data_IF_382786220659
#
_entry.id   IF_382786220659
#
_cell.length_a   1.000
_cell.length_b   1.000
_cell.length_c   1.000
_cell.angle_alpha   90.00
_cell.angle_beta   90.00
_cell.angle_gamma   90.00
#
_symmetry.space_group_name_H-M   'P 1'
#
loop_
_entity.id
_entity.type
_entity.pdbx_description
1 polymer ?
#
# COMPACT_ATOMS: atom_id res chain seq x y z
N UNK A 1 -6.55 12.24 109.95
CA UNK A 1 -6.99 10.67 110.38
C UNK A 1 -6.81 10.64 108.91
N UNK A 2 -6.24 9.84 108.70
CA UNK A 2 -5.96 8.69 108.11
C UNK A 2 -7.14 8.36 106.87
N UNK A 3 -6.62 7.53 105.53
CA UNK A 3 -5.48 6.38 105.35
C UNK A 3 -5.36 6.15 104.54
N UNK A 4 -4.48 5.69 103.43
CA UNK A 4 -4.22 5.17 102.34
C UNK A 4 -4.93 4.63 101.41
N UNK A 5 -4.25 4.52 99.98
CA UNK A 5 -3.28 3.80 99.58
C UNK A 5 -4.16 2.55 98.90
N UNK A 6 -3.87 2.56 97.31
CA UNK A 6 -3.65 1.08 97.12
C UNK A 6 -4.07 1.73 95.53
N UNK A 7 -2.67 0.54 95.09
CA UNK A 7 -2.56 0.36 93.70
C UNK A 7 -3.08 -0.24 92.81
N UNK A 8 -3.36 0.13 91.96
CA UNK A 8 -3.52 -0.39 90.83
C UNK A 8 -2.84 -0.68 89.02
N UNK A 9 -2.20 -1.47 89.36
CA UNK A 9 -1.18 -1.87 87.80
C UNK A 9 -1.98 -2.36 86.66
N UNK A 10 -2.11 -2.15 85.57
CA UNK A 10 -2.96 -2.87 84.47
C UNK A 10 -3.07 -1.58 82.86
N UNK A 11 -2.27 -1.98 81.93
CA UNK A 11 -1.85 -2.80 81.37
C UNK A 11 -1.14 -2.58 79.94
N UNK A 12 0.22 -2.72 79.52
CA UNK A 12 1.06 -2.62 78.44
C UNK A 12 0.58 -3.78 77.58
N UNK A 13 -0.83 -3.61 76.81
CA UNK A 13 -1.26 -5.16 75.80
C UNK A 13 -2.00 -4.45 74.29
N UNK A 14 -1.76 -3.65 73.74
CA UNK A 14 -2.53 -2.96 72.78
C UNK A 14 -2.16 -2.50 71.38
N UNK A 15 -0.52 -2.09 71.08
CA UNK A 15 -0.11 -1.20 70.10
C UNK A 15 1.03 -2.30 69.38
N UNK A 16 0.30 -3.89 69.65
CA UNK A 16 1.53 -4.72 68.23
C UNK A 16 0.38 -5.15 67.54
N UNK A 17 -1.10 -5.02 66.84
CA UNK A 17 -1.83 -5.70 66.14
C UNK A 17 -2.60 -4.64 65.57
N UNK A 18 -1.97 -3.32 65.02
CA UNK A 18 -2.39 -2.47 63.98
C UNK A 18 -1.14 -2.28 62.47
N UNK A 19 -0.24 -2.74 63.53
CA UNK A 19 1.62 -2.78 61.88
C UNK A 19 1.59 -3.37 61.01
N UNK A 20 0.41 -4.71 61.50
CA UNK A 20 0.64 -6.07 60.49
C UNK A 20 -0.25 -6.07 59.40
N UNK A 21 -1.15 -4.46 59.05
CA UNK A 21 -2.41 -4.53 58.07
C UNK A 21 -2.23 -3.67 57.28
N UNK A 22 -1.25 -3.11 57.12
CA UNK A 22 -0.72 -1.98 56.35
C UNK A 22 0.43 -2.32 55.22
N UNK A 23 0.56 -3.55 55.09
CA UNK A 23 1.71 -3.90 54.09
C UNK A 23 1.27 -4.83 53.09
N UNK A 24 -0.25 -5.25 52.81
CA UNK A 24 -0.46 -6.06 51.99
C UNK A 24 -1.66 -5.30 50.96
N UNK A 25 -1.79 -4.27 50.35
CA UNK A 25 -2.26 -3.88 49.03
C UNK A 25 -1.65 -2.77 48.03
N UNK A 26 -0.67 -3.27 47.59
CA UNK A 26 0.24 -2.26 46.45
C UNK A 26 0.81 -3.34 45.47
N UNK A 27 0.20 -4.68 45.46
CA UNK A 27 0.48 -5.34 43.92
C UNK A 27 -0.70 -5.12 43.14
N UNK A 28 -0.33 -4.30 42.69
CA UNK A 28 -0.83 -3.58 41.21
C UNK A 28 -0.13 -4.63 39.90
N UNK A 29 -1.22 -5.76 39.50
CA UNK A 29 -1.76 -6.35 38.73
C UNK A 29 -0.52 -5.83 37.51
N UNK A 30 0.48 -5.65 37.11
CA UNK A 30 0.65 -5.64 36.04
C UNK A 30 0.01 -6.18 34.89
N UNK A 31 -0.63 -5.59 34.53
CA UNK A 31 -1.16 -6.20 33.14
C UNK A 31 -0.36 -6.53 32.50
N UNK A 32 0.06 -7.73 31.80
CA UNK A 32 1.27 -8.12 31.31
C UNK A 32 0.27 -8.52 30.01
N UNK A 33 -0.23 -6.93 28.80
CA UNK A 33 -0.58 -7.32 28.33
C UNK A 33 -0.26 -8.47 26.93
N UNK A 34 -1.33 -9.35 27.13
CA UNK A 34 -0.37 -10.27 26.49
C UNK A 34 -0.62 -10.04 25.17
N UNK A 35 0.73 -9.88 24.23
CA UNK A 35 1.41 -9.82 23.10
C UNK A 35 0.78 -10.38 22.15
N UNK A 36 -0.25 -10.69 21.50
CA UNK A 36 -1.25 -11.53 20.54
C UNK A 36 -0.18 -11.41 19.27
N UNK A 37 -0.44 -12.80 18.47
CA UNK A 37 -0.10 -12.66 17.36
C UNK A 37 -0.76 -12.11 16.03
N UNK A 38 -0.57 -11.81 15.40
CA UNK A 38 -1.56 -10.78 14.32
C UNK A 38 -2.80 -11.78 14.70
N UNK A 39 -4.34 -10.86 14.29
CA UNK A 39 -5.19 -11.86 14.20
C UNK A 39 -5.15 -12.16 12.64
N UNK A 40 -6.21 -13.62 12.61
CA UNK A 40 -6.35 -14.22 11.41
C UNK A 40 -7.32 -13.28 10.45
N UNK A 41 -8.35 -12.56 11.41
CA UNK A 41 -9.51 -11.65 10.65
C UNK A 41 -9.58 -10.49 11.77
N UNK A 42 -9.92 -9.11 11.14
CA UNK A 42 -10.49 -8.18 12.04
C UNK A 42 -11.30 -7.70 11.63
N UNK A 43 -12.41 -7.77 12.96
CA UNK A 43 -13.44 -7.15 12.70
C UNK A 43 -13.80 -5.84 11.96
N UNK A 44 -14.82 -5.29 11.84
CA UNK A 44 -15.42 -4.59 10.93
C UNK A 44 -14.77 -3.25 11.69
N UNK A 45 -15.30 -3.05 13.27
CA UNK A 45 -14.72 -2.04 13.92
C UNK A 45 -13.37 -1.28 14.36
N UNK A 46 -12.39 -2.76 14.16
CA UNK A 46 -10.90 -2.67 14.23
C UNK A 46 -10.57 -2.41 13.02
N UNK A 47 -10.88 -2.76 12.00
CA UNK A 47 -10.54 -2.48 10.94
C UNK A 47 -10.51 -0.38 9.97
N UNK A 48 -11.74 -0.26 10.97
CA UNK A 48 -12.01 0.96 10.69
C UNK A 48 -11.39 1.62 11.33
N UNK A 49 -10.91 1.44 13.01
CA UNK A 49 -10.02 2.19 13.46
C UNK A 49 -8.72 2.58 12.98
N UNK A 50 -8.16 1.24 12.73
CA UNK A 50 -6.75 1.51 11.92
C UNK A 50 -6.81 2.43 10.66
N UNK A 51 -7.85 2.18 9.52
CA UNK A 51 -7.84 3.13 8.77
C UNK A 51 -7.81 4.90 9.18
N UNK A 52 -8.56 4.75 10.03
CA UNK A 52 -9.16 6.12 10.94
C UNK A 52 -7.77 6.55 11.50
N UNK A 53 -7.14 6.00 12.52
CA UNK A 53 -6.72 6.28 13.25
C UNK A 53 -4.64 6.48 13.15
N UNK A 54 -4.53 5.72 12.12
CA UNK A 54 -3.02 5.60 11.57
C UNK A 54 -2.75 6.68 10.74
N UNK A 55 -4.24 7.05 10.06
CA UNK A 55 -4.09 8.14 8.63
C UNK A 55 -3.56 9.06 9.09
N UNK A 56 -3.43 9.98 8.13
CA UNK A 56 -2.85 11.49 8.25
C UNK A 56 -3.70 12.04 7.55
N UNK A 57 -3.71 13.72 7.49
CA UNK A 57 -4.33 14.52 7.07
C UNK A 57 -4.30 14.03 5.32
N UNK A 58 -4.81 14.35 4.50
CA UNK A 58 -4.84 13.75 2.92
C UNK A 58 -3.77 14.88 2.34
N UNK A 59 -2.33 14.48 1.39
CA UNK A 59 -2.10 15.34 1.22
C UNK A 59 -2.27 15.28 -0.51
N UNK A 60 -2.05 15.87 -1.39
CA UNK A 60 -1.48 16.23 -2.92
C UNK A 60 -0.76 15.42 -3.63
N UNK A 61 -1.09 15.49 -4.82
CA UNK A 61 -0.43 14.29 -5.39
C UNK A 61 -0.60 14.90 -7.01
N UNK A 62 -0.55 14.71 -8.00
CA UNK A 62 -0.76 15.75 -9.50
C UNK A 62 -1.20 14.79 -10.10
N UNK A 63 -1.21 13.39 -10.16
CA UNK A 63 -1.87 12.32 -10.62
C UNK A 63 -2.98 12.05 -9.92
N UNK A 64 -4.01 11.62 -10.76
CA UNK A 64 -5.10 10.52 -9.84
C UNK A 64 -4.70 8.65 -9.63
N UNK A 65 -3.86 8.79 -10.79
CA UNK A 65 -2.90 7.16 -10.53
C UNK A 65 -4.11 5.98 -9.81
N UNK A 66 -5.21 5.84 -11.31
CA UNK A 66 -6.29 4.90 -10.07
C UNK A 66 -5.52 3.62 -11.12
N UNK A 67 -4.93 3.27 -11.80
CA UNK A 67 -4.19 2.28 -12.29
C UNK A 67 -2.69 2.93 -12.33
N UNK A 68 -1.95 1.73 -12.37
CA UNK A 68 -0.11 1.92 -12.38
C UNK A 68 -0.11 2.22 -13.94
N UNK A 69 1.34 2.49 -13.54
CA UNK A 69 2.37 2.53 -14.91
C UNK A 69 3.46 2.07 -15.24
N UNK A 70 3.41 0.67 -14.46
CA UNK A 70 4.71 -0.18 -14.24
C UNK A 70 4.23 -1.13 -14.61
N UNK A 71 4.90 -1.70 -16.19
CA UNK A 71 4.90 -2.56 -16.90
C UNK A 71 5.19 -3.34 -16.66
N UNK A 72 6.10 -3.90 -15.48
CA UNK A 72 7.23 -4.91 -15.57
C UNK A 72 7.04 -5.22 -14.17
N UNK A 73 6.56 -4.90 -12.90
CA UNK A 73 6.15 -4.89 -11.99
C UNK A 73 6.00 -6.26 -11.34
N UNK A 74 5.89 -7.09 -12.22
CA UNK A 74 5.64 -9.04 -11.84
C UNK A 74 7.13 -9.14 -12.26
N UNK A 75 8.02 -8.81 -12.77
CA UNK A 75 9.54 -9.55 -13.15
C UNK A 75 10.05 -10.06 -11.69
N UNK A 76 9.71 -9.61 -10.23
CA UNK A 76 10.14 -9.44 -9.46
C UNK A 76 9.60 -10.78 -8.43
N UNK A 77 8.40 -11.07 -8.65
CA UNK A 77 7.78 -12.05 -8.24
C UNK A 77 8.26 -13.56 -7.57
N UNK A 78 9.19 -13.77 -9.20
CA UNK A 78 9.73 -15.47 -8.60
C UNK A 78 10.78 -14.80 -7.75
N UNK A 79 11.65 -14.07 -7.87
CA UNK A 79 12.71 -13.67 -6.73
C UNK A 79 12.11 -13.67 -5.08
N UNK A 80 10.93 -12.67 -5.03
CA UNK A 80 10.58 -12.48 -3.45
C UNK A 80 9.91 -13.82 -3.01
N UNK A 81 9.08 -14.69 -3.98
CA UNK A 81 8.58 -16.26 -3.57
C UNK A 81 9.57 -16.92 -2.96
N UNK A 82 11.33 -17.45 -3.76
CA UNK A 82 12.07 -17.73 -3.45
C UNK A 82 13.10 -17.35 -2.05
N UNK A 83 12.66 -15.76 -1.62
CA UNK A 83 13.79 -15.40 -1.30
C UNK A 83 12.82 -15.20 0.54
N UNK A 84 11.78 -14.43 0.54
CA UNK A 84 10.85 -14.05 1.84
C UNK A 84 10.52 -15.67 2.70
N UNK A 85 9.90 -15.17 3.74
CA UNK A 85 8.91 -16.15 4.64
C UNK A 85 7.83 -16.03 4.75
N UNK A 86 7.28 -16.80 4.31
CA UNK A 86 5.17 -16.84 5.05
C UNK A 86 5.20 -16.26 6.60
N UNK A 87 4.02 -15.08 6.45
CA UNK A 87 3.48 -14.83 8.00
C UNK A 87 4.23 -13.66 8.15
N UNK A 88 4.55 -12.42 7.43
CA UNK A 88 4.86 -11.14 7.53
C UNK A 88 3.99 -10.08 6.80
N UNK A 89 4.44 -9.14 7.76
CA UNK A 89 3.44 -8.03 6.90
C UNK A 89 4.28 -7.14 5.52
N UNK A 90 2.84 -7.00 4.69
CA UNK A 90 3.73 -6.35 3.73
C UNK A 90 2.88 -5.01 3.76
N UNK A 91 4.08 -3.87 3.45
CA UNK A 91 3.57 -2.54 3.01
C UNK A 91 3.61 -1.87 1.55
N UNK A 92 2.60 -1.35 0.98
CA UNK A 92 2.24 -0.58 -0.13
C UNK A 92 2.36 0.98 -0.48
N UNK A 93 2.45 1.32 -1.79
CA UNK A 93 1.50 1.94 -2.16
C UNK A 93 1.02 2.39 -3.00
N UNK A 94 0.05 2.95 -3.74
CA UNK A 94 -0.60 3.02 -4.72
C UNK A 94 -1.85 2.48 -5.19
N UNK A 95 -1.87 1.92 -6.58
CA UNK A 95 -3.84 1.32 -6.76
C UNK A 95 -3.27 -0.10 -6.74
N UNK A 96 -4.29 -1.17 -7.54
CA UNK A 96 -4.54 -2.33 -8.03
C UNK A 96 -2.95 -3.30 -7.70
N UNK A 97 -2.09 -2.53 -8.34
CA UNK A 97 -0.74 -3.41 -8.59
C UNK A 97 -0.51 -3.99 -7.27
N UNK A 98 -0.69 -3.59 -5.90
CA UNK A 98 -0.59 -4.20 -4.93
C UNK A 98 -1.15 -5.52 -4.75
N UNK A 99 -2.68 -5.80 -5.18
CA UNK A 99 -3.16 -6.66 -5.19
C UNK A 99 -2.47 -8.16 -5.82
N UNK A 100 -1.75 -7.66 -7.07
CA UNK A 100 -0.56 -8.57 -7.61
C UNK A 100 0.44 -9.25 -6.47
N UNK A 101 1.34 -8.80 -6.22
CA UNK A 101 1.85 -8.65 -5.17
C UNK A 101 1.49 -9.48 -3.60
N UNK A 102 0.40 -8.49 -3.25
CA UNK A 102 -0.13 -9.40 -1.81
C UNK A 102 -0.80 -11.15 -2.94
N UNK A 103 -1.44 -10.79 -3.19
CA UNK A 103 -1.71 -12.56 -3.67
C UNK A 103 -0.67 -13.57 -3.95
N UNK A 104 0.13 -12.81 -4.64
CA UNK A 104 1.60 -13.37 -4.98
C UNK A 104 2.25 -14.17 -3.53
N UNK A 105 2.18 -13.22 -2.49
CA UNK A 105 3.36 -13.00 -1.21
C UNK A 105 2.55 -13.76 -0.13
N UNK A 106 0.80 -13.69 -0.27
CA UNK A 106 0.18 -14.00 0.93
C UNK A 106 0.59 -13.47 1.92
N UNK A 107 1.18 -12.26 2.57
CA UNK A 107 1.03 -11.92 3.79
C UNK A 107 -0.12 -12.19 5.00
N UNK A 108 -0.03 -12.12 5.94
CA UNK A 108 -1.00 -11.82 7.25
C UNK A 108 -1.71 -10.87 7.23
N UNK A 109 -1.02 -9.65 6.89
CA UNK A 109 -1.76 -8.48 6.95
C UNK A 109 -1.03 -7.20 5.85
N UNK A 110 -1.92 -6.84 4.91
CA UNK A 110 -1.37 -5.67 4.39
C UNK A 110 -1.48 -4.24 4.52
N UNK A 111 -0.75 -3.45 4.78
CA UNK A 111 -1.10 -1.56 4.57
C UNK A 111 -0.73 -1.07 3.49
N UNK A 112 -1.44 -0.16 2.62
CA UNK A 112 -1.33 0.33 1.62
C UNK A 112 -1.34 1.79 2.02
N UNK A 113 -0.39 2.73 1.91
CA UNK A 113 -0.05 3.87 2.78
C UNK A 113 -0.01 4.70 1.10
N UNK A 114 -0.95 5.75 1.11
CA UNK A 114 -0.93 6.56 0.05
C UNK A 114 -1.18 8.11 0.68
N UNK A 115 -0.23 9.33 0.34
CA UNK A 115 -0.48 10.40 0.37
C UNK A 115 -1.96 10.62 0.19
N UNK A 116 -2.56 10.23 -0.84
CA UNK A 116 -4.13 10.64 -1.06
C UNK A 116 -5.23 9.69 -0.46
N UNK A 117 -6.10 10.79 -0.07
CA UNK A 117 -7.70 10.06 0.56
C UNK A 117 -7.98 9.34 -0.88
N UNK A 118 -7.84 9.61 -2.10
CA UNK A 118 -8.38 8.97 -3.07
C UNK A 118 -7.82 7.64 -3.22
N UNK A 119 -6.73 7.67 -2.31
CA UNK A 119 -6.03 6.62 -3.00
C UNK A 119 -7.21 5.23 -1.77
N UNK A 120 -7.04 5.71 -1.02
CA UNK A 120 -7.90 4.74 0.45
C UNK A 120 -9.05 4.66 -0.19
N UNK A 121 -9.59 5.44 -0.73
CA UNK A 121 -11.38 5.65 -1.40
C UNK A 121 -11.21 4.42 -2.79
N UNK A 122 -10.29 4.61 -3.33
CA UNK A 122 -10.01 3.24 -4.03
C UNK A 122 -9.98 1.86 -3.57
N UNK A 123 -9.30 1.73 -2.74
CA UNK A 123 -8.97 0.76 -2.18
C UNK A 123 -10.43 0.18 -1.44
N UNK A 124 -11.28 1.28 -0.71
CA UNK A 124 -12.68 0.76 -0.20
C UNK A 124 -13.21 0.18 -1.05
N UNK A 125 -13.28 1.10 -2.20
CA UNK A 125 -14.34 0.09 -3.69
C UNK A 125 -14.05 -0.92 -3.68
N UNK A 126 -12.71 -1.00 -4.10
CA UNK A 126 -12.39 -2.43 -4.60
C UNK A 126 -12.70 -3.47 -3.15
N UNK A 127 -12.41 -3.22 -2.22
CA UNK A 127 -13.23 -3.98 -1.29
C UNK A 127 -14.29 -4.44 -1.10
N UNK A 128 -14.97 -3.23 -1.20
CA UNK A 128 -16.26 -3.73 -1.42
C UNK A 128 -17.03 -4.76 -2.81
N UNK A 129 -16.42 -3.96 -3.99
CA UNK A 129 -16.66 -4.79 -4.97
C UNK A 129 -15.86 -6.59 -5.40
N UNK A 130 -14.81 -6.65 -4.69
CA UNK A 130 -14.24 -8.15 -4.33
C UNK A 130 -14.98 -9.05 -3.64
N UNK A 131 -15.43 -8.40 -2.50
CA UNK A 131 -16.44 -9.00 -1.44
C UNK A 131 -17.56 -9.49 -1.91
N UNK A 132 -18.16 -8.68 -3.06
CA UNK A 132 -19.65 -8.80 -3.51
C UNK A 132 -19.65 -9.88 -4.51
N UNK A 133 -18.37 -10.50 -5.38
CA UNK A 133 -17.70 -10.83 -6.28
C UNK A 133 -17.18 -12.29 -6.03
N UNK A 134 -18.62 -12.91 -6.15
CA UNK A 134 -17.92 -14.94 -5.94
C UNK A 134 -16.79 -15.21 -6.90
N UNK A 135 -16.52 -14.74 -7.96
CA UNK A 135 -15.11 -15.29 -9.22
C UNK A 135 -14.76 -14.03 -9.61
N UNK A 136 -13.39 -13.84 -10.64
CA UNK A 136 -13.17 -12.71 -11.54
C UNK A 136 -13.84 -12.18 -12.59
N UNK A 137 -14.49 -12.94 -12.80
CA UNK A 137 -15.64 -12.57 -13.95
C UNK A 137 -16.91 -11.64 -13.32
N UNK A 138 -17.10 -12.24 -12.40
CA UNK A 138 -18.28 -11.33 -11.20
C UNK A 138 -17.78 -9.70 -10.61
N UNK A 139 -16.45 -9.65 -10.64
CA UNK A 139 -15.57 -8.67 -10.01
C UNK A 139 -15.51 -7.80 -11.31
N UNK A 140 -15.04 -8.20 -12.63
CA UNK A 140 -14.63 -7.03 -13.70
C UNK A 140 -15.97 -6.64 -14.18
N UNK A 141 -17.38 -7.66 -14.14
CA UNK A 141 -18.46 -7.09 -14.92
C UNK A 141 -18.39 -5.84 -13.63
N UNK A 142 -18.83 -5.86 -12.68
CA UNK A 142 -19.02 -4.80 -11.55
C UNK A 142 -17.99 -3.96 -11.69
N UNK A 143 -16.80 -4.07 -11.87
CA UNK A 143 -15.92 -2.93 -11.39
C UNK A 143 -15.99 -2.24 -13.13
N UNK A 144 -16.54 -2.74 -14.48
CA UNK A 144 -16.39 -1.75 -15.51
C UNK A 144 -17.86 -1.75 -15.57
N UNK A 145 -19.01 -2.57 -15.14
CA UNK A 145 -20.32 -2.35 -15.22
C UNK A 145 -20.62 -2.71 -16.46
N UNK A 146 -20.09 -3.84 -16.58
CA UNK A 146 -20.45 -4.34 -18.27
C UNK A 146 -21.18 -5.89 -17.92
N UNK A 147 -22.12 -6.47 -18.54
CA UNK A 147 -22.36 -7.56 -18.35
C UNK A 147 -21.55 -8.71 -18.90
N UNK A 148 -21.89 -10.10 -18.08
CA UNK A 148 -20.82 -10.75 -17.93
C UNK A 148 -20.73 -11.53 -19.74
N UNK A 149 -19.72 -11.33 -20.53
CA UNK A 149 -19.47 -12.08 -21.81
C UNK A 149 -20.23 -13.22 -21.95
N UNK A 150 -21.19 -13.68 -22.52
CA UNK A 150 -21.71 -14.76 -23.05
C UNK A 150 -20.91 -15.63 -23.85
N UNK A 151 -19.78 -15.44 -24.29
CA UNK A 151 -18.66 -16.18 -25.13
C UNK A 151 -17.74 -16.35 -23.73
N UNK A 152 -17.37 -17.43 -23.37
CA UNK A 152 -16.01 -17.65 -22.14
C UNK A 152 -16.30 -19.38 -22.28
N UNK A 153 -15.03 -19.69 -21.64
CA UNK A 153 -14.52 -21.03 -21.45
C UNK A 153 -14.31 -21.09 -19.64
N UNK A 154 -14.64 -21.96 -19.38
CA UNK A 154 -14.17 -21.84 -18.09
C UNK A 154 -12.11 -22.17 -17.87
N UNK A 155 -11.88 -21.41 -17.23
CA UNK A 155 -10.65 -21.34 -16.53
C UNK A 155 -9.66 -20.19 -18.04
N UNK A 156 -10.68 -19.09 -18.77
CA UNK A 156 -10.10 -18.47 -19.63
C UNK A 156 -8.88 -17.32 -18.80
N UNK A 157 -7.79 -17.36 -19.95
CA UNK A 157 -6.73 -16.54 -19.68
C UNK A 157 -7.52 -14.79 -19.23
N UNK A 158 -6.76 -14.17 -18.47
CA UNK A 158 -6.60 -12.83 -18.01
C UNK A 158 -6.75 -12.08 -19.43
N UNK A 159 -6.33 -12.38 -19.89
CA UNK A 159 -6.05 -11.96 -21.66
C UNK A 159 -7.01 -12.23 -22.35
N UNK A 160 -7.72 -13.15 -22.50
CA UNK A 160 -8.90 -13.62 -23.13
C UNK A 160 -10.55 -12.97 -22.12
N UNK A 161 -10.55 -13.15 -20.90
CA UNK A 161 -11.34 -12.77 -20.18
C UNK A 161 -11.27 -11.05 -20.39
N UNK A 162 -10.16 -9.96 -20.26
CA UNK A 162 -10.44 -8.98 -20.08
C UNK A 162 -10.61 -8.48 -22.16
N UNK A 163 -10.33 -9.49 -22.79
CA UNK A 163 -10.22 -8.87 -24.34
C UNK A 163 -11.93 -9.35 -24.57
N UNK A 164 -12.84 -10.24 -23.71
CA UNK A 164 -13.94 -10.68 -23.82
C UNK A 164 -14.88 -9.21 -23.08
N UNK A 165 -14.63 -8.34 -22.10
CA UNK A 165 -14.95 -7.32 -21.23
C UNK A 165 -14.81 -5.88 -22.02
N UNK A 166 -13.52 -6.10 -22.86
CA UNK A 166 -13.85 -4.65 -23.83
C UNK A 166 -14.71 -4.15 -25.04
N UNK A 167 -14.94 -5.38 -25.52
CA UNK A 167 -16.23 -5.68 -26.18
C UNK A 167 -17.42 -5.37 -25.45
N UNK A 168 -17.77 -5.44 -24.34
CA UNK A 168 -19.28 -5.39 -23.96
C UNK A 168 -19.58 -3.69 -23.58
N UNK A 169 -20.64 -3.65 -24.04
CA UNK A 169 -21.08 -1.77 -23.75
C UNK A 169 -20.94 -1.76 -22.12
N UNK A 170 -21.08 -0.03 -21.61
CA UNK A 170 -21.47 -0.19 -20.26
C UNK A 170 -22.41 0.16 -20.12
N UNK A 171 -23.28 -0.59 -18.80
CA UNK A 171 -24.37 -0.26 -18.57
C UNK A 171 -24.01 0.34 -17.44
N UNK A 172 -25.52 1.80 -18.00
CA UNK A 172 -25.69 2.77 -17.01
C UNK A 172 -26.44 2.40 -15.54
N UNK A 173 -27.39 1.58 -16.09
CA UNK A 173 -28.72 1.06 -14.95
C UNK A 173 -27.36 -0.20 -13.99
N UNK A 174 -26.44 -0.72 -14.50
CA UNK A 174 -25.86 -1.67 -13.55
C UNK A 174 -24.80 -0.72 -12.36
N UNK A 175 -24.15 0.20 -13.26
CA UNK A 175 -23.82 1.57 -12.86
C UNK A 175 -23.74 2.01 -11.39
N UNK A 176 -25.50 2.38 -11.92
CA UNK A 176 -25.92 2.90 -11.03
C UNK A 176 -26.39 1.82 -9.75
N UNK A 177 -26.87 0.80 -10.01
CA UNK A 177 -26.91 -0.60 -9.26
C UNK A 177 -25.93 -0.55 -8.32
N UNK A 178 -24.83 -0.79 -8.83
CA UNK A 178 -23.45 -1.64 -8.71
C UNK A 178 -23.16 0.10 -7.38
N UNK A 179 -23.08 1.16 -7.73
CA UNK A 179 -22.38 2.12 -7.13
C UNK A 179 -23.89 2.35 -5.63
N UNK A 180 -24.45 1.72 -5.91
CA UNK A 180 -25.47 1.88 -4.70
C UNK A 180 -24.88 0.49 -3.89
N UNK A 181 -24.85 -0.48 -3.93
CA UNK A 181 -24.55 -1.78 -3.57
C UNK A 181 -22.64 -1.29 -3.07
N UNK A 182 -21.74 -0.58 -3.25
CA UNK A 182 -20.59 -0.16 -2.99
C UNK A 182 -21.55 0.71 -1.40
N UNK A 183 -22.16 1.12 -1.59
CA UNK A 183 -22.59 2.13 -0.43
C UNK A 183 -23.04 1.87 0.66
N UNK A 184 -23.95 0.51 0.15
CA UNK A 184 -24.67 0.27 1.25
C UNK A 184 -23.64 -0.96 1.67
N UNK A 185 -22.77 -1.65 1.61
CA UNK A 185 -21.26 -3.06 1.66
C UNK A 185 -20.74 -1.51 2.58
N UNK A 186 -20.04 -0.48 2.56
CA UNK A 186 -19.06 0.08 3.41
C UNK A 186 -19.73 0.35 4.47
N UNK A 187 -21.08 1.39 4.20
CA UNK A 187 -21.94 2.02 5.22
C UNK A 187 -22.76 1.41 5.83
N UNK A 188 -23.38 0.65 5.62
CA UNK A 188 -24.24 -0.44 6.54
C UNK A 188 -23.95 -1.68 6.66
N UNK A 189 -23.11 -2.70 6.12
CA UNK A 189 -22.85 -3.68 6.76
C UNK A 189 -21.18 -3.72 6.94
N UNK A 190 -20.63 -2.89 6.87
CA UNK A 190 -19.53 -2.73 8.03
C UNK A 190 -19.58 -1.76 8.75
N UNK A 191 -20.17 -0.36 8.32
CA UNK A 191 -20.62 0.29 9.17
C UNK A 191 -19.42 1.75 9.43
N UNK A 192 -19.06 1.75 8.31
CA UNK A 192 -17.71 2.83 8.04
C UNK A 192 -18.22 4.06 8.20
N UNK A 193 -17.65 5.01 9.06
CA UNK A 193 -18.23 6.54 8.61
C UNK A 193 -17.31 7.44 7.44
N UNK A 194 -18.05 7.02 6.62
CA UNK A 194 -18.04 7.85 5.29
C UNK A 194 -18.47 8.88 5.20
N UNK A 195 -17.98 10.31 4.70
CA UNK A 195 -18.59 11.67 4.64
C UNK A 195 -19.12 11.33 3.22
N UNK A 196 -19.86 12.76 3.21
CA UNK A 196 -20.43 12.50 1.74
C UNK A 196 -19.13 13.29 0.98
N UNK A 197 -18.23 13.81 1.04
CA UNK A 197 -17.08 13.90 0.11
C UNK A 197 -16.57 12.55 -0.34
N UNK A 198 -16.45 11.54 1.28
CA UNK A 198 -15.70 10.33 0.88
C UNK A 198 -16.66 9.61 -0.34
N UNK A 199 -17.98 9.96 -0.14
CA UNK A 199 -18.88 9.41 -1.64
C UNK A 199 -18.89 9.56 -2.59
N UNK A 200 -18.95 10.94 -2.60
CA UNK A 200 -18.18 11.70 -4.37
C UNK A 200 -16.71 11.32 -4.48
N UNK A 201 -15.62 10.92 -3.67
CA UNK A 201 -14.45 10.38 -3.97
C UNK A 201 -14.44 9.12 -4.73
N UNK A 202 -15.24 8.16 -4.18
CA UNK A 202 -15.73 6.86 -4.74
C UNK A 202 -16.30 6.79 -6.04
N UNK A 203 -17.47 7.59 -5.98
CA UNK A 203 -18.07 8.14 -7.25
C UNK A 203 -17.51 8.36 -8.07
N UNK A 204 -16.61 9.23 -7.90
CA UNK A 204 -15.03 9.73 -8.74
C UNK A 204 -14.54 8.44 -9.92
N UNK A 205 -14.32 7.92 -8.67
CA UNK A 205 -13.12 6.77 -8.80
C UNK A 205 -13.94 5.29 -9.70
N UNK A 206 -15.13 5.60 -9.05
CA UNK A 206 -15.92 4.12 -9.66
C UNK A 206 -16.12 4.43 -11.46
N UNK A 207 -16.97 6.28 -11.37
CA UNK A 207 -16.86 6.43 -12.83
C UNK A 207 -16.07 6.53 -14.00
N UNK A 208 -14.83 6.13 -13.19
CA UNK A 208 -13.47 6.47 -14.92
C UNK A 208 -13.41 4.85 -14.61
N UNK A 209 -13.52 4.00 -13.90
CA UNK A 209 -13.11 2.56 -14.69
C UNK A 209 -14.60 2.27 -15.68
N UNK A 210 -16.05 2.57 -15.16
CA UNK A 210 -17.25 2.24 -15.66
C UNK A 210 -17.11 3.10 -17.14
N UNK A 211 -16.33 4.21 -17.55
CA UNK A 211 -16.42 5.37 -18.92
C UNK A 211 -15.13 4.40 -19.40
N UNK A 212 -14.25 3.87 -18.69
CA UNK A 212 -13.21 3.56 -19.72
C UNK A 212 -12.77 1.90 -20.13
N UNK A 213 -13.74 1.25 -18.81
CA UNK A 213 -13.63 -0.08 -19.16
C UNK A 213 -11.94 -0.50 -18.46
N UNK A 214 -11.53 -1.96 -19.56
CA UNK A 214 -10.61 -2.37 -19.21
C UNK A 214 -9.26 -1.89 -19.86
N UNK A 215 -9.73 -0.65 -20.80
CA UNK A 215 -8.58 0.14 -21.32
C UNK A 215 -8.27 1.70 -20.23
N UNK A 216 -8.84 1.83 -19.35
CA UNK A 216 -8.44 2.60 -18.21
C UNK A 216 -7.12 2.80 -18.36
N UNK A 217 -6.54 3.74 -17.84
CA UNK A 217 -4.65 4.53 -18.18
C UNK A 217 -4.98 5.12 -17.01
N UNK A 218 -3.39 5.29 -16.48
CA UNK A 218 -2.87 6.01 -16.12
C UNK A 218 -2.79 7.86 -16.41
N UNK A 219 -2.82 8.84 -16.19
CA UNK A 219 -2.93 9.58 -16.49
C UNK A 219 -2.50 11.02 -15.41
N UNK A 220 -1.72 12.18 -15.99
CA UNK A 220 -1.54 13.33 -14.98
C UNK A 220 -2.65 14.46 -15.21
N UNK A 221 -3.90 13.78 -15.85
CA UNK A 221 -4.84 15.02 -15.21
C UNK A 221 -5.17 15.59 -16.97
N UNK A 222 -6.11 16.54 -17.16
CA UNK A 222 -6.24 17.17 -18.58
C UNK A 222 -5.41 18.01 -18.87
N UNK A 223 -4.84 17.85 -20.50
CA UNK A 223 -3.65 18.18 -20.90
C UNK A 223 -2.67 18.04 -20.90
N UNK A 224 -2.03 16.97 -20.58
CA UNK A 224 -1.09 16.10 -20.57
C UNK A 224 -1.15 15.33 -21.87
N UNK A 225 -0.11 16.02 -22.89
CA UNK A 225 -0.09 15.55 -24.16
C UNK A 225 -0.02 13.81 -24.33
N UNK A 226 -0.37 12.93 -25.68
CA UNK A 226 -0.38 11.35 -25.44
C UNK A 226 0.30 11.06 -24.97
N UNK A 227 0.54 10.42 -23.63
CA UNK A 227 1.35 9.60 -23.19
C UNK A 227 0.76 8.08 -23.38
N UNK A 228 1.95 7.12 -23.62
CA UNK A 228 1.49 5.86 -24.49
C UNK A 228 1.58 4.93 -22.77
N UNK A 229 1.03 5.14 -21.56
CA UNK A 229 0.63 4.41 -20.13
C UNK A 229 -0.30 2.91 -20.70
N UNK A 230 0.52 2.31 -19.90
CA UNK A 230 -0.47 0.83 -20.30
C UNK A 230 -1.59 1.34 -19.76
N UNK A 231 -2.35 0.06 -20.43
CA UNK A 231 -3.96 -0.03 -19.83
C UNK A 231 -4.18 -0.68 -18.46
N UNK A 232 -4.95 -0.83 -17.90
CA UNK A 232 -5.68 -2.08 -16.86
C UNK A 232 -5.00 -3.39 -17.45
N UNK A 233 -5.83 -3.67 -18.75
CA UNK A 233 -5.31 -4.79 -19.56
C UNK A 233 -4.36 -5.01 -19.59
N UNK A 234 -4.05 -4.32 -20.21
CA UNK A 234 -2.23 -4.68 -19.99
C UNK A 234 -1.36 -4.90 -18.93
N UNK A 235 -1.63 -4.03 -17.89
CA UNK A 235 -0.95 -4.51 -16.64
C UNK A 235 -1.17 -5.58 -16.15
N UNK A 236 -2.82 -6.37 -16.26
CA UNK A 236 -2.99 -7.22 -15.54
C UNK A 236 -2.81 -8.75 -16.76
N UNK A 237 -2.37 -8.13 -18.09
CA UNK A 237 -2.01 -9.40 -19.34
C UNK A 237 -0.59 -9.58 -18.82
N UNK A 238 0.03 -8.75 -18.55
CA UNK A 238 2.09 -8.51 -18.08
C UNK A 238 2.24 -9.84 -17.68
N UNK A 239 3.51 -10.39 -18.10
CA UNK A 239 3.91 -11.34 -17.29
C UNK A 239 5.37 -11.43 -16.62
N UNK A 240 5.79 -12.02 -15.83
CA UNK A 240 7.06 -12.08 -15.05
C UNK A 240 8.86 -11.98 -15.98
N UNK A 241 8.63 -11.99 -17.51
CA UNK A 241 9.65 -11.51 -18.00
C UNK A 241 10.25 -13.04 -18.14
N UNK A 242 9.44 -14.06 -18.34
CA UNK A 242 9.84 -15.72 -18.21
C UNK A 242 8.15 -16.24 -19.32
N UNK A 243 7.40 -15.46 -19.28
CA UNK A 243 6.22 -15.59 -19.87
C UNK A 243 5.23 -16.52 -18.99
N UNK A 244 5.34 -16.36 -17.74
CA UNK A 244 4.50 -16.48 -16.71
C UNK A 244 3.43 -15.34 -16.09
N UNK A 245 2.23 -15.37 -16.29
CA UNK A 245 1.28 -14.24 -16.00
C UNK A 245 1.09 -14.28 -13.88
N UNK A 246 1.53 -13.64 -13.69
CA UNK A 246 1.37 -13.48 -11.90
C UNK A 246 0.38 -12.51 -11.54
N UNK A 247 -0.34 -11.80 -11.98
CA UNK A 247 -1.51 -10.78 -12.05
C UNK A 247 -2.63 -11.45 -11.53
N UNK A 248 -3.42 -10.69 -10.14
CA UNK A 248 -4.50 -11.35 -9.26
C UNK A 248 -5.86 -11.56 -10.02
N UNK A 249 -5.13 -11.06 -11.35
CA UNK A 249 -6.53 -11.87 -12.36
C UNK A 249 -6.27 -12.80 -13.13
N UNK A 250 -5.29 -13.62 -12.89
CA UNK A 250 -4.83 -14.85 -13.86
C UNK A 250 -5.46 -16.25 -13.57
N UNK A 251 -5.96 -16.46 -12.25
CA UNK A 251 -6.37 -16.98 -11.93
C UNK A 251 -7.59 -17.11 -11.31
N UNK A 252 -8.61 -18.12 -11.36
CA UNK A 252 -9.55 -18.35 -10.14
C UNK A 252 -9.04 -18.24 -8.27
N UNK A 253 -7.91 -19.18 -8.79
CA UNK A 253 -7.67 -19.26 -7.14
C UNK A 253 -6.47 -17.83 -6.67
N UNK A 254 -6.19 -17.71 -7.49
CA UNK A 254 -4.92 -16.22 -7.29
C UNK A 254 -6.45 -15.15 -6.72
N UNK A 255 -7.31 -14.82 -7.25
CA UNK A 255 -8.14 -13.99 -7.21
C UNK A 255 -8.76 -14.87 -5.68
N UNK A 256 -9.16 -15.95 -5.31
CA UNK A 256 -10.12 -16.11 -4.15
C UNK A 256 -9.12 -15.83 -2.97
N UNK A 257 -7.74 -16.04 -3.36
CA UNK A 257 -6.69 -15.35 -2.47
C UNK A 257 -6.48 -13.72 -1.82
N UNK A 258 -6.71 -13.39 -3.08
CA UNK A 258 -7.14 -11.71 -2.67
C UNK A 258 -8.57 -11.54 -1.97
N UNK A 259 -9.45 -12.37 -2.52
CA UNK A 259 -10.76 -12.03 -1.90
C UNK A 259 -10.83 -12.39 -0.60
N UNK A 260 -9.89 -13.50 -0.06
CA UNK A 260 -10.18 -13.84 1.33
C UNK A 260 -9.44 -12.77 2.08
N UNK A 261 -8.62 -12.25 2.05
CA UNK A 261 -7.96 -11.74 2.65
C UNK A 261 -8.94 -10.43 2.73
N UNK A 262 -9.38 -9.79 1.83
CA UNK A 262 -10.62 -8.78 1.99
C UNK A 262 -12.25 -9.25 2.41
N UNK A 263 -12.25 -9.97 2.18
CA UNK A 263 -13.37 -10.96 3.50
C UNK A 263 -12.74 -10.61 5.30
N UNK A 264 -11.35 -11.13 5.48
CA UNK A 264 -11.21 -10.98 6.34
C UNK A 264 -10.32 -9.63 6.98
N UNK A 265 -10.92 -8.28 6.37
CA UNK A 265 -10.17 -7.22 6.48
C UNK A 265 -8.62 -7.03 6.69
N UNK A 266 -8.25 -7.86 6.13
CA UNK A 266 -6.21 -7.77 6.23
C UNK A 266 -5.62 -6.93 5.07
N UNK A 267 -5.98 -6.02 4.21
CA UNK A 267 -6.06 -5.18 3.17
C UNK A 267 -6.44 -3.82 4.21
N UNK A 268 -5.35 -3.16 4.74
CA UNK A 268 -6.11 -1.81 5.36
C UNK A 268 -5.05 -0.95 4.36
N UNK A 269 -6.18 -0.17 3.73
CA UNK A 269 -5.91 1.31 2.94
C UNK A 269 -5.72 2.50 4.28
N UNK A 270 -4.44 3.13 4.02
CA UNK A 270 -4.49 4.51 4.86
C UNK A 270 -4.09 5.86 3.81
N UNK A 271 -4.26 6.96 4.72
CA UNK A 271 -3.75 8.36 3.74
C UNK A 271 -2.57 8.05 4.54
N UNK A 272 -1.50 8.86 4.03
CA UNK A 272 -0.30 9.72 4.81
C UNK A 272 0.98 9.30 4.05
N UNK A 273 1.69 10.21 4.46
CA UNK A 273 3.03 10.60 3.32
C UNK A 273 4.11 9.74 4.09
N UNK A 274 4.88 9.39 3.15
CA UNK A 274 6.44 8.92 4.03
C UNK A 274 6.87 9.22 4.93
N UNK A 275 6.98 10.25 4.59
CA UNK A 275 8.08 11.23 5.19
C UNK A 275 7.18 11.63 6.20
N UNK A 276 5.80 11.57 6.66
CA UNK A 276 4.77 12.47 7.37
C UNK A 276 5.24 11.15 9.30
N UNK A 277 4.96 11.86 10.11
CA UNK A 277 5.25 12.07 11.24
C UNK A 277 4.13 11.07 11.80
N UNK A 278 3.53 10.07 11.22
CA UNK A 278 2.09 9.05 11.65
C UNK A 278 1.96 7.98 11.00
N UNK A 279 1.87 7.98 9.25
CA UNK A 279 0.73 6.85 9.53
C UNK A 279 2.02 5.49 9.40
N UNK A 280 3.13 5.29 9.07
CA UNK A 280 4.33 4.35 8.76
C UNK A 280 4.89 3.90 10.35
N UNK A 281 4.67 4.80 11.33
CA UNK A 281 5.20 4.86 12.75
C UNK A 281 4.02 4.44 13.74
N UNK A 282 2.81 4.62 12.79
CA UNK A 282 2.00 3.71 13.43
C UNK A 282 1.00 2.20 12.86
N UNK A 283 1.80 1.60 11.78
CA UNK A 283 2.44 0.66 11.07
C UNK A 283 3.16 -0.28 11.93
N UNK A 284 4.34 0.37 12.23
CA UNK A 284 5.14 0.06 12.75
C UNK A 284 5.00 -0.26 14.49
N UNK A 285 4.39 0.47 15.19
CA UNK A 285 3.65 0.27 16.49
C UNK A 285 3.21 -1.09 16.64
N UNK A 286 1.97 -1.13 15.69
CA UNK A 286 1.12 -1.73 15.35
C UNK A 286 1.42 -3.31 15.52
N UNK A 287 2.66 -3.66 14.13
CA UNK A 287 3.68 -4.74 13.98
C UNK A 287 4.11 -5.29 15.06
N UNK A 288 4.97 -4.40 15.64
CA UNK A 288 5.78 -4.72 17.19
C UNK A 288 5.08 -4.90 18.50
N UNK A 289 3.60 -4.43 18.40
CA UNK A 289 3.04 -5.29 19.66
C UNK A 289 2.36 -6.45 19.19
N UNK A 290 2.69 -6.91 17.73
CA UNK A 290 1.65 -8.25 16.86
C UNK A 290 2.97 -8.88 16.98
N UNK A 291 4.07 -8.99 17.42
CA UNK A 291 5.60 -9.19 17.10
C UNK A 291 5.58 -9.73 15.69
N UNK A 292 5.33 -9.06 14.65
CA UNK A 292 4.98 -9.13 13.15
C UNK A 292 6.06 -7.84 12.87
N UNK A 293 6.76 -8.22 11.24
CA UNK A 293 7.79 -7.65 10.63
C UNK A 293 7.10 -7.94 9.27
N UNK A 294 7.83 -6.34 8.63
CA UNK A 294 7.80 -5.65 7.54
C UNK A 294 8.44 -6.96 6.59
N UNK A 295 7.47 -7.62 5.74
CA UNK A 295 9.08 -8.24 5.14
C UNK A 295 8.95 -7.99 3.52
N UNK A 296 7.92 -7.07 2.92
CA UNK A 296 8.01 -6.19 1.93
C UNK A 296 7.56 -4.92 1.69
N UNK A 297 8.28 -4.22 1.47
CA UNK A 297 7.79 -2.43 1.24
C UNK A 297 8.46 -1.84 -0.56
N UNK A 298 6.54 -2.08 -0.92
CA UNK A 298 6.29 -1.51 -2.11
C UNK A 298 6.00 -0.06 -2.23
N UNK A 299 7.75 0.47 -2.60
CA UNK A 299 7.55 2.23 -2.62
C UNK A 299 7.28 2.62 -3.79
N UNK A 300 6.82 1.95 -5.13
CA UNK A 300 6.72 2.22 -6.49
C UNK A 300 7.99 3.48 -6.39
N UNK A 301 7.72 4.67 -7.61
CA UNK A 301 8.82 5.95 -7.30
C UNK A 301 9.05 6.75 -6.45
N UNK A 302 8.05 6.77 -5.39
CA UNK A 302 8.01 7.82 -4.22
C UNK A 302 9.58 8.24 -3.88
N UNK A 303 10.51 7.43 -3.52
CA UNK A 303 11.45 7.95 -3.18
C UNK A 303 12.38 8.76 -4.23
N UNK A 304 11.86 9.17 -5.32
CA UNK A 304 11.92 10.32 -6.44
C UNK A 304 11.56 11.29 -6.17
N UNK A 305 10.53 11.27 -5.26
CA UNK A 305 9.99 12.69 -5.28
C UNK A 305 9.81 12.92 -4.03
N UNK A 306 10.80 12.55 -2.95
CA UNK A 306 11.33 12.57 -1.82
C UNK A 306 12.58 13.19 -1.96
N UNK A 307 13.12 12.87 -2.74
CA UNK A 307 14.74 13.53 -2.91
C UNK A 307 14.32 15.13 -3.64
N UNK A 308 13.57 15.78 -4.28
CA UNK A 308 13.51 16.99 -4.87
C UNK A 308 14.28 17.83 -4.04
N UNK A 309 14.24 19.09 -4.87
CA UNK A 309 15.06 20.50 -4.09
C UNK A 309 14.40 21.17 -3.64
N UNK A 310 14.71 22.05 -3.07
CA UNK A 310 14.09 22.95 -2.28
C UNK A 310 13.05 23.91 -2.94
N UNK A 311 11.82 23.89 -3.13
CA UNK A 311 11.07 24.73 -3.22
C UNK A 311 9.63 23.75 -4.35
N UNK A 312 9.70 22.42 -4.17
CA UNK A 312 8.65 21.35 -4.11
C UNK A 312 7.53 21.77 -2.61
N UNK A 313 6.84 21.22 -2.75
CA UNK A 313 5.70 20.76 -1.64
C UNK A 313 6.69 20.17 -0.36
N UNK A 314 7.61 19.28 -0.64
CA UNK A 314 8.57 18.64 0.01
C UNK A 314 9.98 19.58 0.43
N UNK A 315 9.84 19.63 1.55
CA UNK A 315 11.16 20.07 2.20
C UNK A 315 12.27 19.35 1.88
N UNK A 316 13.78 20.30 1.63
CA UNK A 316 14.59 19.19 1.36
C UNK A 316 14.80 17.58 2.41
N UNK A 317 14.81 17.82 3.34
CA UNK A 317 15.01 16.59 4.48
C UNK A 317 14.27 15.66 4.03
N UNK A 318 13.05 15.72 3.08
CA UNK A 318 11.84 14.26 3.47
C UNK A 318 12.31 12.68 3.18
N UNK A 319 13.43 12.79 1.86
CA UNK A 319 13.49 11.85 2.08
C UNK A 319 14.42 11.45 3.48
N UNK A 320 15.06 12.08 4.26
CA UNK A 320 15.62 11.29 5.76
C UNK A 320 14.87 11.06 6.40
N UNK A 321 13.77 11.91 6.83
CA UNK A 321 12.41 11.75 7.72
C UNK A 321 11.71 10.24 6.77
N UNK A 322 11.77 9.89 5.60
CA UNK A 322 11.19 8.75 4.98
C UNK A 322 12.13 7.10 6.00
N UNK A 323 13.50 7.74 5.29
CA UNK A 323 14.51 6.44 5.94
C UNK A 323 14.19 6.79 7.58
N UNK A 324 14.29 7.62 8.38
CA UNK A 324 13.45 7.28 9.60
C UNK A 324 12.23 6.84 9.85
N UNK A 325 11.32 7.28 9.06
CA UNK A 325 10.40 6.08 9.35
C UNK A 325 10.46 4.84 9.32
N UNK A 326 11.11 4.27 8.08
CA UNK A 326 11.58 3.13 7.68
C UNK A 326 12.70 2.59 9.10
N UNK A 327 13.53 3.29 9.63
CA UNK A 327 14.08 2.78 10.10
C UNK A 327 13.55 1.97 11.81
N UNK A 328 12.17 3.02 12.22
CA UNK A 328 11.66 2.41 13.06
C UNK A 328 10.25 1.30 13.20
N UNK A 329 10.48 0.61 11.98
CA UNK A 329 9.51 -0.71 11.19
C UNK A 329 10.42 -2.05 11.71
N UNK A 330 9.89 -2.83 12.25
CA UNK A 330 9.95 -4.15 12.92
C UNK A 330 10.56 -4.75 11.38
N UNK A 331 11.88 -5.45 11.15
CA UNK A 331 12.45 -5.81 9.78
C UNK A 331 13.20 -6.82 10.43
N UNK A 332 13.40 -7.61 9.02
CA UNK A 332 14.18 -8.73 9.07
C UNK A 332 15.75 -9.03 8.10
N UNK A 333 16.66 -9.52 8.38
CA UNK A 333 17.67 -9.93 7.25
C UNK A 333 17.21 -9.55 5.76
N UNK A 334 15.69 -10.54 5.34
CA UNK A 334 14.97 -10.54 4.27
C UNK A 334 14.10 -9.76 4.05
N UNK A 335 14.25 -8.62 5.11
CA UNK A 335 13.03 -7.64 4.55
C UNK A 335 13.72 -6.98 3.08
N UNK A 336 12.92 -6.93 2.43
CA UNK A 336 12.63 -6.37 0.65
C UNK A 336 12.17 -5.34 0.33
N UNK A 337 12.50 -3.77 -0.45
CA UNK A 337 12.00 -2.70 -0.91
C UNK A 337 11.38 -3.70 -2.20
N UNK A 338 10.46 -2.86 -2.79
CA UNK A 338 10.62 -3.31 -4.39
C UNK A 338 10.02 -1.63 -4.67
N UNK A 339 11.17 -1.31 -5.70
CA UNK A 339 10.91 0.24 -6.59
C UNK A 339 11.01 0.20 -7.40
N UNK A 340 10.12 1.35 -8.56
CA UNK A 340 10.05 1.50 -10.17
C UNK A 340 11.20 2.40 -9.86
N UNK A 341 12.02 2.35 -10.94
CA UNK A 341 12.91 3.11 -11.67
C UNK A 341 12.32 3.52 -13.04
N UNK A 342 11.85 4.41 -13.39
CA UNK A 342 11.60 5.26 -14.98
C UNK A 342 12.56 5.91 -15.60
N UNK A 343 13.45 4.50 -16.45
CA UNK A 343 14.48 5.09 -17.14
C UNK A 343 13.89 5.85 -18.58
N UNK A 344 13.91 7.33 -18.77
CA UNK A 344 13.50 8.04 -20.16
C UNK A 344 13.96 8.01 -20.99
N UNK A 345 15.64 7.16 -21.47
CA UNK A 345 16.49 6.93 -22.27
C UNK A 345 17.02 6.21 -22.34
N UNK A 346 16.81 5.09 -21.62
CA UNK A 346 18.37 4.07 -21.44
C UNK A 346 19.51 4.44 -21.67
N UNK A 347 19.70 5.55 -21.14
CA UNK A 347 21.23 5.91 -20.76
C UNK A 347 20.84 6.58 -19.69
N UNK A 348 21.85 6.25 -18.45
CA UNK A 348 22.11 6.95 -17.37
C UNK A 348 23.37 8.04 -17.64
N UNK A 349 23.23 9.01 -17.98
CA UNK A 349 23.75 10.44 -18.36
C UNK A 349 24.39 10.59 -16.98
N UNK A 350 25.86 10.39 -16.41
CA UNK A 350 26.64 11.07 -15.34
C UNK A 350 27.22 11.82 -16.01
N UNK A 351 26.13 13.17 -15.03
CA UNK A 351 26.66 14.53 -15.23
C UNK A 351 27.68 14.89 -14.67
N UNK A 352 29.14 14.93 -15.25
CA UNK A 352 30.42 14.88 -15.00
C UNK A 352 30.63 16.28 -13.51
N UNK A 353 29.37 17.05 -13.43
CA UNK A 353 29.49 17.96 -12.35
C UNK A 353 28.53 18.16 -11.36
N UNK A 354 28.21 16.74 -10.88
CA UNK A 354 26.87 16.98 -9.72
C UNK A 354 25.99 18.12 -9.95
N UNK A 355 25.68 18.00 -11.04
CA UNK A 355 24.19 18.72 -10.98
C UNK A 355 22.98 17.55 -11.75
N UNK A 356 21.94 17.66 -10.76
CA UNK A 356 20.85 16.61 -10.64
C UNK A 356 20.69 17.42 -12.16
N UNK A 357 19.92 15.74 -13.47
CA UNK A 357 19.30 16.47 -14.08
C UNK A 357 17.35 16.68 -14.28
N UNK A 358 16.79 17.69 -14.27
CA UNK A 358 15.76 18.07 -14.37
C UNK A 358 15.02 16.90 -14.63
N UNK A 359 14.03 16.55 -13.46
CA UNK A 359 13.39 15.71 -13.69
C UNK A 359 12.15 16.10 -15.22
N UNK A 360 11.91 17.15 -15.44
CA UNK A 360 10.85 17.66 -16.45
C UNK A 360 11.65 17.65 -17.82
N UNK A 361 13.15 17.67 -17.88
CA UNK A 361 13.76 17.91 -18.88
C UNK A 361 13.91 16.63 -19.84
N UNK A 362 13.24 15.72 -19.00
CA UNK A 362 12.88 14.31 -20.49
C UNK A 362 11.84 13.92 -21.23
N UNK A 363 11.40 14.76 -21.30
CA UNK A 363 9.81 14.84 -22.13
C UNK A 363 10.37 16.03 -23.81
N UNK A 364 11.42 16.09 -24.09
CA UNK A 364 11.54 16.89 -25.07
C UNK A 364 11.43 15.91 -26.16
N UNK A 365 10.87 16.23 -27.04
CA UNK A 365 10.00 15.50 -28.64
C UNK A 365 11.34 15.70 -28.96
N UNK A 366 12.14 14.53 -29.03
CA UNK A 366 13.23 14.62 -31.14
C UNK A 366 12.08 15.08 -31.95
N UNK A 367 12.25 16.63 -32.45
CA UNK A 367 11.55 17.16 -33.68
C UNK A 367 11.93 15.89 -34.60
N UNK A 368 10.61 15.90 -35.76
CA UNK A 368 11.14 14.95 -37.47
C UNK A 368 12.13 15.25 -37.53
N UNK A 369 12.94 14.78 -38.13
CA UNK A 369 14.25 14.88 -38.38
C UNK A 369 15.87 15.16 -37.72
N UNK A 370 15.24 14.64 -36.56
CA UNK A 370 16.94 14.75 -35.66
C UNK A 370 16.91 13.67 -35.22
N UNK A 371 16.58 12.70 -35.51
CA UNK A 371 17.24 11.09 -35.14
C UNK A 371 18.66 10.77 -35.57
N UNK A 372 19.43 10.39 -34.79
CA UNK A 372 21.32 9.99 -35.40
C UNK A 372 20.71 8.80 -36.35
N UNK A 373 21.69 8.62 -37.17
CA UNK A 373 21.82 7.08 -38.15
C UNK A 373 21.79 6.18 -37.26
N UNK A 374 20.23 4.74 -37.52
CA UNK A 374 20.40 3.95 -36.96
C UNK A 374 19.28 3.87 -35.33
N UNK A 375 18.97 5.26 -35.30
CA UNK A 375 17.93 5.40 -34.30
C UNK A 375 16.54 4.31 -34.36
N UNK A 376 16.52 3.08 -33.38
CA UNK A 376 15.08 2.37 -33.89
C UNK A 376 14.17 3.08 -32.70
N UNK A 377 12.85 4.45 -32.79
CA UNK A 377 12.25 3.97 -31.46
C UNK A 377 11.70 3.02 -30.90
N UNK A 378 11.61 3.26 -29.92
CA UNK A 378 11.33 1.92 -28.90
C UNK A 378 9.67 1.47 -29.30
N UNK A 379 9.58 0.69 -30.12
CA UNK A 379 8.25 0.02 -30.30
C UNK A 379 7.47 -0.71 -29.28
N UNK A 380 7.22 0.26 -28.14
CA UNK A 380 6.48 -0.28 -27.31
C UNK A 380 5.49 1.14 -26.57
N UNK A 381 4.71 0.57 -25.60
CA UNK A 381 3.74 2.00 -24.70
C UNK A 381 4.87 1.92 -23.72
N UNK A 382 4.80 3.72 -23.46
CA UNK A 382 5.06 4.23 -22.13
C UNK A 382 6.79 4.32 -22.08
N UNK A 383 6.83 5.43 -20.96
CA UNK A 383 8.35 4.87 -20.57
C UNK A 383 8.86 3.52 -19.88
N UNK A 384 10.25 2.97 -20.02
CA UNK A 384 10.34 1.83 -19.66
C UNK A 384 10.63 1.91 -18.47
N UNK A 385 9.84 1.09 -17.63
CA UNK A 385 10.23 0.89 -15.96
C UNK A 385 11.07 -0.05 -15.70
N UNK A 386 12.08 -0.14 -15.17
CA UNK A 386 12.26 -1.12 -14.29
C UNK A 386 11.54 -1.64 -12.75
N UNK A 387 11.55 -2.69 -12.41
CA UNK A 387 11.57 -3.41 -11.10
C UNK A 387 12.86 -3.58 -10.26
N UNK A 388 12.70 -2.77 -8.90
CA UNK A 388 13.97 -3.17 -8.36
C UNK A 388 13.98 -3.87 -7.03
N UNK A 389 15.25 -4.55 -6.49
CA UNK A 389 14.78 -5.45 -5.54
C UNK A 389 15.58 -4.57 -4.07
N UNK A 390 15.58 -4.24 -3.24
CA UNK A 390 17.21 -3.67 -2.35
C UNK A 390 16.43 -4.42 -0.52
N UNK A 391 17.43 -5.25 -0.27
CA UNK A 391 17.18 -4.88 1.65
C UNK A 391 17.10 -4.00 1.85
N UNK A 392 16.01 -3.65 3.06
CA UNK A 392 16.02 -2.96 3.57
C UNK A 392 16.86 -2.45 4.69
N UNK A 393 17.70 -3.88 5.35
CA UNK A 393 18.47 -3.19 6.02
C UNK A 393 19.67 -2.83 5.71
N UNK A 394 20.42 -3.36 4.56
CA UNK A 394 21.85 -2.56 3.23
C UNK A 394 21.28 -1.17 3.31
N UNK A 395 19.84 -0.45 2.77
CA UNK A 395 19.69 0.85 2.55
C UNK A 395 20.16 1.61 3.36
N UNK A 396 19.18 0.79 5.37
CA UNK A 396 19.64 1.74 6.50
C UNK A 396 20.83 1.83 6.65
N UNK A 397 21.38 0.85 6.60
CA UNK A 397 23.23 0.66 6.83
C UNK A 397 23.90 2.00 5.71
N UNK A 398 23.35 1.74 4.58
CA UNK A 398 24.09 3.06 3.37
C UNK A 398 23.76 4.47 3.97
N UNK A 399 22.51 4.53 4.28
CA UNK A 399 21.88 5.74 5.11
C UNK A 399 22.51 6.30 6.22
N UNK A 400 22.70 5.24 7.55
CA UNK A 400 23.39 5.72 8.30
C UNK A 400 24.76 6.29 8.31
N UNK A 401 25.43 5.17 7.26
CA UNK A 401 27.00 5.37 7.05
C UNK A 401 26.95 6.91 6.07
N UNK A 402 25.80 7.73 5.52
CA UNK A 402 25.96 8.91 4.23
C UNK A 402 26.61 8.46 3.51
N UNK A 403 26.22 7.19 2.60
CA UNK A 403 26.32 6.76 1.71
C UNK A 403 24.80 7.17 0.53
N UNK A 404 24.08 7.27 1.38
CA UNK A 404 22.78 8.14 0.92
C UNK A 404 22.22 9.78 0.79
N UNK A 405 22.75 9.92 -0.86
CA UNK A 405 22.43 11.52 -0.60
C UNK A 405 22.01 11.99 -1.97
N UNK A 406 21.23 10.97 -3.26
CA UNK A 406 20.57 11.30 -4.15
C UNK A 406 20.14 10.17 -4.46
N UNK A 407 18.63 10.21 -5.21
CA UNK A 407 17.95 8.96 -5.83
C UNK A 407 18.71 8.15 -6.53
N UNK A 408 19.90 8.56 -6.99
CA UNK A 408 20.39 7.77 -7.77
C UNK A 408 21.43 7.03 -6.73
N UNK A 409 21.84 7.65 -5.73
CA UNK A 409 22.81 6.54 -5.01
C UNK A 409 21.84 4.92 -4.54
N UNK A 410 20.24 5.43 -4.12
CA UNK A 410 19.60 4.20 -4.15
C UNK A 410 19.57 3.38 -4.46
N UNK A 411 19.16 4.20 -6.20
CA UNK A 411 19.17 3.32 -7.41
C UNK A 411 20.16 2.11 -7.71
N UNK A 412 21.40 2.80 -7.51
CA UNK A 412 22.91 1.78 -7.78
C UNK A 412 22.97 1.13 -6.37
N UNK A 413 22.39 1.34 -5.31
CA UNK A 413 22.17 0.01 -4.54
C UNK A 413 21.01 -0.75 -4.87
N UNK A 414 19.83 -0.62 -5.41
CA UNK A 414 18.96 -1.64 -5.85
C UNK A 414 19.51 -2.72 -6.66
N UNK A 415 20.82 -2.20 -7.52
CA UNK A 415 21.01 -3.65 -8.66
C UNK A 415 22.52 -4.13 -8.00
#
# INVERSE_FOLDING_TARGET
MSAMASHGTTVKFGILALAAAALMLCVTPTSRALTEALPDRLDDRTFWTLVTEFSEPSGFFRSDNLVSNEMVFQHVIPRLQRTLLPSSAYVGVGPDQNFTYIAALKPRIAFIVDIRRQNMLLHLMYKALIEMSPTREAFLSRLFSRPVPAERLPNDSAYALLTAFEKEEPDGVAFERNRAEIYSRLQRQHGFSLSRADLGGIDYVYRAFYSAGPEIRYSFGRGSGWQPFPSYKDLMTADDGQGVQRGYLTSEDIYQTLRDLEERNLIVPLVGDFAGPKALRSVARYLDLHHATVSVFYTSNVEQYLFRPQGSPNTGDAWQRFYDNVGVLPIEPRSTFIRAFFNSQGRVMRIPNGGQPDPQAGIAQIPPGFAPPGFVPPTGPGPRSETLLNPISALLEAFAGGRVSTYYDVIDLSR
#
